data_IF_195497813607
#
_entry.id   IF_195497813607
#
_cell.length_a   1.000
_cell.length_b   1.000
_cell.length_c   1.000
_cell.angle_alpha   90.00
_cell.angle_beta   90.00
_cell.angle_gamma   90.00
#
_symmetry.space_group_name_H-M   'P 1'
#
loop_
_entity.id
_entity.type
_entity.pdbx_description
1 polymer ?
#
# COMPACT_ATOMS: atom_id res chain seq x y z
N UNK A 1 -0.56 11.13 7.65
CA UNK A 1 0.73 11.09 7.98
C UNK A 1 2.32 10.17 7.85
N UNK A 2 1.89 10.68 5.95
CA UNK A 2 3.52 10.54 5.72
C UNK A 2 4.30 11.70 6.37
N UNK A 3 3.91 13.11 6.51
CA UNK A 3 4.56 14.20 7.25
C UNK A 3 4.40 14.34 8.99
N UNK A 4 2.90 14.03 9.05
CA UNK A 4 3.25 14.19 10.59
C UNK A 4 3.69 12.47 11.83
N UNK A 5 3.38 11.97 11.23
CA UNK A 5 4.11 10.39 11.72
C UNK A 5 4.79 9.32 10.70
N UNK A 6 6.05 10.42 10.46
CA UNK A 6 6.82 9.54 9.27
C UNK A 6 7.13 8.47 9.44
N UNK A 7 6.73 7.28 8.02
CA UNK A 7 7.46 6.27 8.04
C UNK A 7 8.16 5.86 7.02
N UNK A 8 8.74 4.76 6.85
CA UNK A 8 9.36 4.18 5.66
C UNK A 8 10.76 4.95 4.92
N UNK A 9 11.06 6.15 5.62
CA UNK A 9 12.47 7.32 5.14
C UNK A 9 11.38 8.58 4.85
N UNK A 10 10.10 8.66 4.53
CA UNK A 10 9.28 9.70 4.09
C UNK A 10 9.52 11.22 5.37
N UNK A 11 10.59 11.26 6.05
CA UNK A 11 11.34 12.09 6.83
C UNK A 11 12.10 12.51 6.14
N UNK A 12 13.08 11.74 5.25
CA UNK A 12 13.94 12.39 4.23
C UNK A 12 13.68 13.48 3.30
N UNK A 13 12.48 13.19 3.02
CA UNK A 13 12.00 14.00 1.62
C UNK A 13 11.52 15.63 2.13
N UNK A 14 11.82 16.02 1.10
CA UNK A 14 11.10 17.27 1.04
C UNK A 14 9.50 17.56 0.00
N UNK A 15 8.65 17.67 0.28
CA UNK A 15 6.91 17.42 0.09
C UNK A 15 5.71 18.05 0.46
N UNK A 16 4.98 18.87 -0.06
CA UNK A 16 4.44 19.58 0.49
C UNK A 16 2.65 18.27 0.72
N UNK A 17 1.84 18.94 1.73
CA UNK A 17 0.41 18.33 1.65
C UNK A 17 -0.50 19.22 0.64
N UNK A 18 -1.01 18.41 -0.35
CA UNK A 18 -2.08 19.43 -0.86
C UNK A 18 -3.52 19.68 -0.44
N UNK A 19 -4.26 20.78 0.14
CA UNK A 19 -4.40 20.91 0.45
C UNK A 19 -6.07 21.90 0.15
N UNK A 20 -7.29 21.73 -0.32
CA UNK A 20 -8.07 22.58 -0.66
C UNK A 20 -9.49 22.50 0.37
N UNK A 21 -10.42 23.67 0.56
CA UNK A 21 -11.40 23.82 1.17
C UNK A 21 -12.93 24.05 0.27
N UNK A 22 -12.70 23.95 -0.97
CA UNK A 22 -14.41 23.81 -1.77
C UNK A 22 -14.87 22.79 -1.59
N UNK A 23 -14.64 21.15 -1.33
CA UNK A 23 -15.33 20.24 -1.03
C UNK A 23 -16.19 19.47 -2.65
N UNK A 24 -15.87 20.54 -3.04
CA UNK A 24 -16.36 19.68 -4.32
C UNK A 24 -15.71 18.67 -5.63
N UNK A 25 -16.03 18.18 -6.65
CA UNK A 25 -15.66 17.55 -7.31
C UNK A 25 -14.82 17.81 -7.88
N UNK A 26 -14.29 19.53 -8.46
CA UNK A 26 -13.07 19.68 -8.88
C UNK A 26 -12.08 20.21 -8.02
N UNK A 27 -12.24 19.95 -6.48
CA UNK A 27 -10.95 20.33 -5.70
C UNK A 27 -10.75 19.17 -5.47
N UNK A 28 -11.58 17.89 -5.53
CA UNK A 28 -11.26 16.24 -5.24
C UNK A 28 -10.16 16.09 -6.42
N UNK A 29 -10.52 16.35 -7.90
CA UNK A 29 -9.50 16.20 -8.83
C UNK A 29 -8.30 17.09 -8.96
N UNK A 30 -8.32 18.32 -8.54
CA UNK A 30 -7.51 18.83 -7.87
C UNK A 30 -6.23 19.09 -7.25
N UNK A 31 -6.50 18.48 -5.99
CA UNK A 31 -5.50 17.76 -5.04
C UNK A 31 -4.81 16.57 -5.95
N UNK A 32 -5.93 15.78 -6.64
CA UNK A 32 -4.71 14.64 -6.90
C UNK A 32 -4.11 14.95 -7.90
N UNK A 33 -4.22 15.92 -8.83
CA UNK A 33 -3.25 16.22 -9.56
C UNK A 33 -2.11 17.03 -8.85
N UNK A 34 -1.97 17.55 -7.71
CA UNK A 34 -1.22 18.18 -7.19
C UNK A 34 -0.02 17.46 -6.25
N UNK A 35 -0.67 16.01 -5.85
CA UNK A 35 -0.22 15.35 -5.67
C UNK A 35 0.70 14.04 -5.98
N UNK A 36 0.12 13.91 -7.44
CA UNK A 36 1.16 13.25 -8.69
C UNK A 36 2.17 14.27 -8.54
N UNK A 37 2.58 15.48 -8.70
CA UNK A 37 3.15 16.35 -8.69
C UNK A 37 4.28 16.34 -7.70
N UNK A 38 3.72 16.37 -6.35
CA UNK A 38 4.44 15.98 -5.15
C UNK A 38 4.96 14.29 -5.53
N UNK A 39 4.26 13.63 -5.55
CA UNK A 39 5.31 12.42 -6.06
C UNK A 39 6.27 12.36 -6.97
N UNK A 40 6.22 13.19 -7.85
CA UNK A 40 7.33 13.23 -8.75
C UNK A 40 8.56 14.03 -8.09
N UNK A 41 8.75 14.77 -7.52
CA UNK A 41 9.36 15.35 -6.57
C UNK A 41 9.93 14.19 -5.73
N UNK A 42 9.59 13.15 -5.25
CA UNK A 42 9.61 12.43 -3.85
C UNK A 42 10.66 11.40 -5.12
N UNK A 43 10.29 10.95 -6.12
CA UNK A 43 10.87 10.45 -7.05
C UNK A 43 12.33 10.99 -7.75
N UNK A 44 12.30 12.16 -8.08
CA UNK A 44 13.47 12.87 -8.24
C UNK A 44 14.56 12.84 -7.66
N UNK A 45 14.15 12.84 -5.95
CA UNK A 45 15.17 13.07 -4.77
C UNK A 45 15.51 11.34 -4.45
N UNK A 46 14.72 10.22 -4.70
CA UNK A 46 14.87 8.99 -4.94
C UNK A 46 15.77 8.73 -5.43
N UNK A 47 15.69 9.14 -6.62
CA UNK A 47 16.93 8.56 -8.00
C UNK A 47 18.25 9.59 -7.52
N UNK A 48 18.25 10.65 -7.24
CA UNK A 48 19.80 11.24 -6.74
C UNK A 48 20.30 11.13 -5.75
N UNK A 49 19.24 10.19 -4.52
CA UNK A 49 20.09 9.82 -3.16
C UNK A 49 20.41 8.53 -3.08
N UNK A 50 19.86 7.50 -4.62
CA UNK A 50 19.93 6.38 -4.19
C UNK A 50 21.13 5.52 -3.83
N UNK A 51 21.13 5.05 -3.00
CA UNK A 51 22.33 4.08 -2.50
C UNK A 51 22.90 3.33 -3.06
N UNK A 52 24.16 3.04 -3.41
CA UNK A 52 24.63 2.09 -3.71
C UNK A 52 24.90 0.83 -3.26
N UNK A 53 24.91 -0.35 -3.58
CA UNK A 53 24.95 -1.97 -2.59
C UNK A 53 23.57 -2.97 -3.00
N UNK A 54 23.80 -3.92 -2.36
CA UNK A 54 23.05 -5.48 -2.65
C UNK A 54 21.79 -5.00 -2.01
N UNK A 55 20.66 -4.89 -3.56
CA UNK A 55 19.15 -4.92 -3.11
C UNK A 55 18.60 -6.10 -3.03
N UNK A 56 19.38 -7.01 -2.03
CA UNK A 56 18.84 -8.10 -1.62
C UNK A 56 19.20 -8.61 -0.21
N UNK A 57 18.18 -9.44 0.10
CA UNK A 57 18.74 -9.87 1.51
C UNK A 57 19.26 -11.17 1.26
N UNK A 58 20.75 -11.44 2.01
CA UNK A 58 20.77 -12.83 1.95
C UNK A 58 20.44 -13.71 3.24
N UNK A 59 18.98 -14.46 2.65
CA UNK A 59 18.10 -15.14 3.13
C UNK A 59 17.47 -16.46 2.99
N UNK A 60 17.45 -17.75 3.25
CA UNK A 60 17.86 -18.51 2.82
C UNK A 60 15.97 -18.89 2.95
N UNK A 61 14.88 -18.62 3.28
CA UNK A 61 13.86 -18.97 3.41
C UNK A 61 12.85 -17.43 2.65
N UNK A 62 13.74 -16.56 2.43
CA UNK A 62 12.87 -14.87 2.01
C UNK A 62 13.24 -14.61 1.08
N UNK A 63 14.42 -15.17 0.76
CA UNK A 63 14.67 -14.66 -0.65
C UNK A 63 15.38 -15.78 -1.42
N UNK A 64 14.19 -16.04 -2.42
CA UNK A 64 14.92 -17.09 -3.86
C UNK A 64 16.16 -17.05 -4.01
N UNK A 65 16.45 -18.46 -4.42
CA UNK A 65 17.86 -18.27 -4.98
C UNK A 65 18.28 -18.14 -6.55
N UNK A 66 19.63 -18.02 -6.72
CA UNK A 66 19.41 -17.71 -8.21
C UNK A 66 18.93 -18.80 -9.34
N UNK A 67 18.72 -18.80 -10.15
CA UNK A 67 17.75 -19.82 -11.17
C UNK A 67 18.58 -20.84 -11.21
N UNK A 68 20.05 -20.55 -12.05
CA UNK A 68 21.22 -21.31 -12.05
C UNK A 68 21.93 -21.97 -10.54
N UNK A 69 21.61 -21.73 -9.75
CA UNK A 69 22.18 -22.09 -8.76
C UNK A 69 20.98 -23.45 -8.51
N UNK A 70 19.56 -22.85 -8.29
CA UNK A 70 18.45 -23.93 -8.01
C UNK A 70 18.26 -25.02 -8.99
N UNK A 71 18.38 -24.89 -10.19
CA UNK A 71 19.18 -26.17 -11.59
C UNK A 71 20.02 -26.78 -10.92
N UNK A 72 21.35 -26.64 -10.31
CA UNK A 72 22.43 -27.32 -9.78
C UNK A 72 22.65 -28.15 -8.52
N UNK A 73 21.87 -27.36 -7.81
CA UNK A 73 22.24 -27.94 -6.45
C UNK A 73 21.04 -28.44 -5.37
N UNK A 74 21.37 -29.33 -5.04
CA UNK A 74 19.55 -30.12 -4.69
C UNK A 74 19.17 -29.27 -3.45
N UNK A 75 19.96 -28.77 -2.46
CA UNK A 75 19.57 -27.90 -1.01
C UNK A 75 19.31 -26.62 -1.34
N UNK A 76 19.95 -26.02 -2.59
CA UNK A 76 18.98 -24.79 -2.95
C UNK A 76 17.73 -25.28 -3.85
N UNK A 77 17.47 -26.12 -4.40
CA UNK A 77 16.17 -26.72 -4.61
C UNK A 77 15.12 -26.82 -3.46
N UNK A 78 15.36 -27.38 -2.55
CA UNK A 78 14.58 -28.02 -1.64
C UNK A 78 13.93 -26.37 -0.79
N UNK A 79 15.03 -25.55 -0.34
CA UNK A 79 15.09 -24.15 -0.13
C UNK A 79 14.01 -23.87 -0.74
N UNK A 80 14.20 -23.32 -1.99
CA UNK A 80 13.20 -22.99 -3.06
C UNK A 80 11.96 -23.45 -3.08
N UNK A 81 12.00 -24.96 -2.77
CA UNK A 81 10.49 -25.63 -2.81
C UNK A 81 9.40 -25.25 -1.69
N UNK A 82 10.47 -25.86 -0.43
CA UNK A 82 9.53 -25.09 0.72
C UNK A 82 9.65 -23.31 0.78
N UNK A 83 10.39 -22.27 0.30
CA UNK A 83 9.60 -21.33 0.37
C UNK A 83 8.62 -20.89 -0.56
N UNK A 84 8.66 -21.87 -1.62
CA UNK A 84 7.30 -21.35 -2.33
C UNK A 84 6.04 -22.09 -2.66
N UNK A 85 5.89 -23.33 -1.41
CA UNK A 85 4.86 -24.00 -1.23
C UNK A 85 4.45 -23.72 0.47
N UNK A 86 5.51 -23.41 1.21
CA UNK A 86 4.72 -23.28 2.39
C UNK A 86 5.21 -21.71 2.64
N UNK A 87 6.27 -21.27 2.16
CA UNK A 87 6.90 -19.93 3.03
C UNK A 87 7.41 -19.98 4.63
N UNK A 88 7.61 -18.37 4.94
CA UNK A 88 8.34 -18.63 6.40
C UNK A 88 7.63 -18.83 7.20
N UNK A 89 7.93 -19.39 8.49
CA UNK A 89 7.28 -19.68 9.57
C UNK A 89 7.27 -18.10 10.44
N UNK A 90 5.95 -17.57 10.72
CA UNK A 90 5.89 -16.22 11.28
C UNK A 90 5.86 -16.65 13.04
N UNK A 91 6.58 -16.38 13.77
CA UNK A 91 6.40 -16.42 15.54
C UNK A 91 5.43 -16.15 15.95
N UNK A 92 5.11 -16.79 16.91
CA UNK A 92 3.47 -16.11 17.19
C UNK A 92 3.21 -14.87 17.66
N UNK A 93 2.10 -14.55 17.88
CA UNK A 93 2.35 -12.87 18.16
C UNK A 93 0.85 -12.54 17.13
N UNK A 94 1.37 -10.79 17.14
CA UNK A 94 0.23 -10.04 16.68
C UNK A 94 1.12 -8.65 16.25
N UNK A 95 0.48 -8.06 15.16
CA UNK A 95 1.26 -7.08 14.95
C UNK A 95 0.14 -6.28 13.83
N UNK A 96 -0.16 -4.52 14.01
CA UNK A 96 -0.60 -3.81 13.22
C UNK A 96 0.09 -2.53 12.81
N UNK A 97 -0.19 -2.88 11.90
CA UNK A 97 0.49 -1.78 11.21
C UNK A 97 -0.59 -0.76 9.87
N UNK A 98 -0.46 0.90 10.09
CA UNK A 98 -1.19 1.48 9.36
C UNK A 98 -0.53 2.75 8.78
N UNK A 99 -0.64 2.57 7.29
CA UNK A 99 0.00 3.07 6.24
C UNK A 99 -1.00 3.70 5.68
N UNK A 100 -0.41 5.31 4.87
CA UNK A 100 -1.00 5.97 3.92
C UNK A 100 -1.53 5.37 2.83
N UNK A 101 -2.11 5.32 2.19
CA UNK A 101 -1.74 3.99 1.17
C UNK A 101 -2.51 5.93 -0.03
N UNK A 102 -2.31 5.07 -1.57
CA UNK A 102 -2.59 6.08 -3.11
C UNK A 102 -4.27 6.88 -2.40
N UNK A 103 -4.99 5.74 -2.46
CA UNK A 103 -6.48 6.15 -1.74
C UNK A 103 -6.67 6.54 -0.23
N UNK A 104 -6.11 6.73 0.70
CA UNK A 104 -6.10 6.80 2.00
C UNK A 104 -5.99 6.00 2.87
N UNK A 105 -5.92 5.88 4.31
CA UNK A 105 -5.73 5.03 5.37
C UNK A 105 -5.70 3.76 5.00
N UNK A 106 -4.87 3.19 5.04
CA UNK A 106 -4.40 1.62 4.67
C UNK A 106 -4.69 0.85 6.11
N UNK A 107 -4.80 -0.46 6.76
CA UNK A 107 -4.18 -0.66 8.00
C UNK A 107 -4.30 -2.37 7.82
N UNK A 108 -2.99 -2.94 7.97
CA UNK A 108 -3.09 -4.85 8.37
C UNK A 108 -3.05 -4.76 9.47
N UNK A 109 -3.73 -5.88 10.07
CA UNK A 109 -3.38 -6.78 11.24
C UNK A 109 -3.62 -7.86 11.05
N UNK A 110 -2.64 -8.67 12.12
CA UNK A 110 -2.27 -10.17 11.60
C UNK A 110 -1.67 -10.29 12.87
N UNK A 111 -2.28 -11.78 13.24
CA UNK A 111 -2.46 -12.59 14.41
C UNK A 111 -1.35 -14.24 13.68
N UNK A 112 -0.45 -14.48 14.13
CA UNK A 112 0.37 -15.73 13.77
C UNK A 112 0.18 -16.40 15.36
N UNK A 113 0.08 -17.49 15.15
CA UNK A 113 0.03 -18.90 15.94
C UNK A 113 1.67 -19.63 16.17
N UNK A 114 2.74 -19.38 14.90
CA UNK A 114 3.56 -19.51 14.82
C UNK A 114 3.34 -20.96 13.90
N UNK A 115 2.32 -20.77 12.73
CA UNK A 115 2.41 -21.58 11.43
C UNK A 115 2.99 -21.16 10.19
N UNK A 116 2.39 -21.25 8.97
CA UNK A 116 3.12 -20.57 8.07
C UNK A 116 1.79 -19.66 7.90
N UNK A 117 0.57 -19.80 7.83
CA UNK A 117 -0.55 -19.31 7.97
C UNK A 117 -1.23 -18.36 8.92
N UNK A 118 -0.86 -17.32 8.36
CA UNK A 118 -1.87 -16.05 9.50
C UNK A 118 -3.22 -16.64 10.34
N UNK A 119 -3.30 -16.74 11.59
CA UNK A 119 -4.57 -17.18 12.32
C UNK A 119 -5.47 -16.50 12.18
N UNK A 120 -5.23 -14.93 11.79
CA UNK A 120 -6.22 -14.52 11.89
C UNK A 120 -5.66 -12.90 10.98
N UNK A 121 -6.25 -12.33 9.71
CA UNK A 121 -6.21 -11.43 8.98
C UNK A 121 -7.33 -9.96 9.16
N UNK A 122 -6.81 -9.17 9.87
CA UNK A 122 -7.90 -8.22 9.25
C UNK A 122 -7.44 -6.78 8.23
N UNK A 123 -7.88 -6.28 7.46
CA UNK A 123 -7.79 -5.40 6.75
C UNK A 123 -8.51 -4.16 6.99
N UNK A 124 -7.95 -3.50 6.69
CA UNK A 124 -9.24 -2.14 6.50
C UNK A 124 -8.51 -1.56 5.84
N UNK A 125 -9.15 -1.12 4.62
CA UNK A 125 -9.51 -0.31 3.21
C UNK A 125 -9.95 0.95 3.00
N UNK A 126 -9.30 2.11 2.18
CA UNK A 126 -10.05 3.35 1.95
C UNK A 126 -11.27 3.81 1.58
N UNK A 127 -11.48 2.54 0.55
CA UNK A 127 -12.16 2.49 -0.74
C UNK A 127 -13.74 2.14 -0.01
N UNK A 128 -14.10 1.32 1.14
CA UNK A 128 -15.49 1.20 1.58
C UNK A 128 -16.01 2.33 2.09
N UNK A 129 -15.22 3.33 3.16
CA UNK A 129 -15.61 4.29 3.76
C UNK A 129 -16.22 5.15 2.80
N UNK A 130 -15.52 5.59 1.35
CA UNK A 130 -15.87 6.44 0.55
C UNK A 130 -16.83 6.30 -0.10
N UNK A 131 -17.32 4.92 -0.49
CA UNK A 131 -18.73 4.46 -1.15
C UNK A 131 -19.51 4.61 -0.17
N UNK A 132 -19.55 4.91 1.11
CA UNK A 132 -20.44 4.57 2.36
C UNK A 132 -20.81 6.57 2.47
N UNK A 133 -20.28 7.46 1.95
CA UNK A 133 -20.66 8.56 1.73
C UNK A 133 -21.47 9.03 0.42
N UNK A 134 -21.54 8.11 -0.35
CA UNK A 134 -22.29 8.48 -1.86
C UNK A 134 -23.61 8.67 -1.01
N UNK A 135 -24.28 7.67 -0.33
CA UNK A 135 -25.76 8.54 -0.42
C UNK A 135 -26.10 9.93 0.61
N UNK A 136 -24.96 10.17 0.91
CA UNK A 136 -25.14 11.71 1.99
C UNK A 136 -24.99 12.96 0.72
N UNK A 137 -23.72 12.60 -0.27
CA UNK A 137 -23.50 13.56 -0.81
C UNK A 137 -24.07 14.23 -2.18
N UNK A 138 -24.98 12.67 -2.89
CA UNK A 138 -25.55 12.64 -3.80
C UNK A 138 -27.26 13.06 -3.56
N UNK A 139 -27.58 13.04 -2.45
CA UNK A 139 -29.24 13.73 -2.25
C UNK A 139 -29.30 15.10 -3.31
N UNK A 140 -30.39 15.50 -3.83
CA UNK A 140 -30.55 16.38 -4.76
C UNK A 140 -30.01 16.32 -5.78
N UNK A 141 -28.78 15.81 -6.21
CA UNK A 141 -28.38 15.84 -7.49
C UNK A 141 -29.62 15.42 -8.72
N UNK A 142 -28.60 15.48 -9.76
CA UNK A 142 -29.11 14.21 -11.02
C UNK A 142 -27.92 13.40 -11.27
N UNK A 143 -28.56 12.65 -12.28
CA UNK A 143 -28.26 11.78 -12.18
C UNK A 143 -26.67 11.56 -12.68
N UNK A 144 -26.31 12.08 -13.64
CA UNK A 144 -25.36 12.83 -14.08
C UNK A 144 -23.73 12.85 -13.33
N UNK A 145 -24.91 14.19 -12.22
CA UNK A 145 -23.42 14.63 -11.28
C UNK A 145 -22.78 13.22 -10.46
N UNK A 146 -24.48 12.01 -10.31
CA UNK A 146 -23.85 10.73 -9.35
C UNK A 146 -22.70 10.59 -9.89
N UNK A 147 -22.55 10.18 -11.47
CA UNK A 147 -21.47 9.93 -12.02
C UNK A 147 -20.29 10.65 -11.78
N UNK A 148 -20.25 11.70 -11.77
CA UNK A 148 -19.14 12.81 -11.63
C UNK A 148 -18.84 12.35 -10.18
N UNK A 149 -19.75 12.63 -8.86
CA UNK A 149 -19.19 12.29 -7.88
C UNK A 149 -18.32 11.37 -7.19
N UNK A 150 -18.76 9.73 -8.13
CA UNK A 150 -18.06 8.65 -8.13
C UNK A 150 -16.73 8.41 -8.50
N UNK A 151 -16.60 9.03 -9.98
CA UNK A 151 -15.44 9.22 -10.25
C UNK A 151 -14.57 10.30 -9.78
N UNK A 152 -14.79 11.14 -8.66
CA UNK A 152 -13.92 12.38 -7.73
C UNK A 152 -13.90 11.73 -6.60
N UNK A 153 -14.29 10.82 -5.82
CA UNK A 153 -14.25 9.85 -5.12
C UNK A 153 -13.15 8.94 -5.39
N UNK A 154 -12.73 8.62 -6.18
CA UNK A 154 -11.71 7.84 -7.00
C UNK A 154 -11.40 6.08 -6.11
N UNK A 155 -12.34 5.75 -5.96
CA UNK A 155 -12.38 4.42 -4.87
C UNK A 155 -12.06 3.26 -6.22
N UNK A 156 -11.77 2.01 -5.21
CA UNK A 156 -10.72 1.09 -6.13
C UNK A 156 -12.00 -0.08 -5.61
N UNK A 157 -12.69 -0.78 -6.86
CA UNK A 157 -13.57 -2.08 -6.20
C UNK A 157 -12.87 -3.08 -6.09
N UNK A 158 -11.67 -3.65 -5.95
CA UNK A 158 -10.70 -5.09 -5.63
C UNK A 158 -10.67 -4.47 -3.86
N UNK A 159 -10.21 -2.93 -3.52
CA UNK A 159 -10.37 -2.17 -2.08
C UNK A 159 -11.17 -2.36 -1.44
N UNK A 160 -12.54 -2.55 -1.93
CA UNK A 160 -14.24 -2.66 -1.62
C UNK A 160 -14.04 -4.13 -0.80
N UNK A 161 -13.82 -5.02 -2.38
CA UNK A 161 -14.20 -6.45 -1.68
C UNK A 161 -13.36 -7.27 -1.38
N UNK A 162 -12.32 -6.74 -0.78
CA UNK A 162 -10.93 -7.50 0.10
C UNK A 162 -11.12 -8.42 0.16
#
# INVERSE_FOLDING_TARGET
>A
WRRDKPYGGYDQFDFEVPVYHGGDCFDRARVRVDEIRESLKIIEQCLDNMPAGPYKAEHPLTTPPPKERTMMDIETLIHHFLNVSWGPVIPAGECSVTIEATKGNNMYYLTSDGSTNSYRTRIRTPSFPHLQQIPLISRGLLIPDLIAIIASIDFVMADVDR
#
